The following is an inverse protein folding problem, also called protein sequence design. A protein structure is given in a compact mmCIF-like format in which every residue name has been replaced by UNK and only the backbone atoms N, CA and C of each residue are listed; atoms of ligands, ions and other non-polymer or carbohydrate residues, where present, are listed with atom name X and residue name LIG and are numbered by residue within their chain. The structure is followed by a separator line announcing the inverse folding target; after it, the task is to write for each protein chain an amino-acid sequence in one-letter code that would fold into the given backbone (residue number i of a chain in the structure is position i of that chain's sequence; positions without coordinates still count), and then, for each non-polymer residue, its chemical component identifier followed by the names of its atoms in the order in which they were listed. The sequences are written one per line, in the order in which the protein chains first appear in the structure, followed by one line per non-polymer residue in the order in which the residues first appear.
data_IF_207883678472
#
_entry.id   IF_207883678472
#
_cell.length_a   1.000
_cell.length_b   1.000
_cell.length_c   1.000
_cell.angle_alpha   90.00
_cell.angle_beta   90.00
_cell.angle_gamma   90.00
#
_symmetry.space_group_name_H-M   'P 1'
#
loop_
_entity.id
_entity.type
_entity.pdbx_description
1 polymer ?
#
# COMPACT_ATOMS: atom_id res chain seq x y z
N UNK A 1 1.11 1.23 -21.55
CA UNK A 1 2.35 0.62 -21.97
C UNK A 1 2.71 -0.24 -20.82
N UNK A 2 2.94 -1.25 -21.04
CA UNK A 2 3.48 -2.67 -19.95
C UNK A 2 4.65 -2.62 -20.21
N UNK A 3 5.65 -2.24 -19.26
CA UNK A 3 7.01 -3.07 -19.25
C UNK A 3 7.28 -3.75 -18.79
N UNK A 4 8.16 -5.07 -19.59
CA UNK A 4 8.70 -6.34 -18.73
C UNK A 4 10.17 -5.61 -17.66
N UNK A 5 10.08 -5.32 -16.60
CA UNK A 5 10.60 -5.75 -15.05
C UNK A 5 10.74 -6.90 -14.91
N UNK A 6 12.44 -7.33 -15.00
CA UNK A 6 12.30 -8.59 -13.96
C UNK A 6 11.56 -9.05 -13.06
N UNK A 7 11.05 -10.10 -12.59
CA UNK A 7 10.25 -10.73 -11.54
C UNK A 7 9.71 -9.86 -10.22
N UNK A 8 9.41 -8.65 -10.61
CA UNK A 8 8.75 -7.92 -9.81
C UNK A 8 8.19 -6.60 -10.31
N UNK A 9 6.67 -6.83 -10.43
CA UNK A 9 5.73 -6.09 -10.11
C UNK A 9 5.50 -5.04 -9.01
N UNK A 10 5.95 -3.67 -9.14
CA UNK A 10 5.45 -3.07 -8.01
C UNK A 10 4.41 -2.31 -8.33
N UNK A 11 3.28 -2.24 -7.80
CA UNK A 11 2.16 -0.99 -7.89
C UNK A 11 2.38 -0.21 -6.75
N UNK A 12 2.62 1.27 -7.53
CA UNK A 12 2.38 2.48 -6.80
C UNK A 12 1.34 3.06 -6.71
N UNK A 13 0.53 3.20 -5.49
CA UNK A 13 -0.60 3.83 -5.09
C UNK A 13 0.08 5.38 -4.87
N UNK A 14 -0.42 6.80 -5.04
CA UNK A 14 -0.35 7.44 -4.67
C UNK A 14 -1.62 8.28 -3.85
N UNK A 15 -1.82 8.74 -2.63
CA UNK A 15 -3.02 9.00 -1.77
C UNK A 15 -3.14 9.72 -1.13
N UNK A 16 -3.81 11.36 -1.71
CA UNK A 16 -4.10 12.33 -1.17
C UNK A 16 -5.25 12.29 0.02
N UNK A 17 -4.48 12.17 1.32
CA UNK A 17 -5.47 11.40 2.25
C UNK A 17 -5.77 12.81 3.50
N UNK A 18 -7.31 13.49 3.61
CA UNK A 18 -7.03 14.04 4.89
C UNK A 18 -6.62 14.43 5.63
N UNK A 19 -6.67 13.13 6.25
CA UNK A 19 -5.65 12.85 7.26
C UNK A 19 -4.78 12.33 7.12
N UNK A 20 -3.82 11.76 8.50
CA UNK A 20 -2.81 10.82 8.88
C UNK A 20 -3.09 9.64 9.37
N UNK A 21 -4.45 9.85 10.20
CA UNK A 21 -5.01 8.58 11.07
C UNK A 21 -4.98 7.33 10.51
N UNK A 22 -5.14 6.57 11.07
CA UNK A 22 -4.63 5.44 10.76
C UNK A 22 -6.21 4.87 9.86
N UNK A 23 -7.01 4.65 10.36
CA UNK A 23 -8.30 4.55 9.77
C UNK A 23 -8.77 5.03 8.72
N UNK A 24 -8.38 6.09 8.08
CA UNK A 24 -7.56 6.69 6.54
C UNK A 24 -7.05 5.93 6.12
N UNK A 25 -5.65 5.46 6.85
CA UNK A 25 -4.91 4.48 5.80
C UNK A 25 -5.64 3.23 5.25
N UNK A 26 -5.98 2.73 6.54
CA UNK A 26 -7.28 1.50 6.42
C UNK A 26 -7.83 1.49 5.19
N UNK A 27 -9.00 2.72 5.70
CA UNK A 27 -10.32 3.00 4.44
C UNK A 27 -8.97 3.12 2.94
N UNK A 28 -8.25 3.94 3.07
CA UNK A 28 -7.74 3.87 1.28
C UNK A 28 -6.72 2.40 0.73
N UNK A 29 -6.41 2.10 1.89
CA UNK A 29 -5.85 0.57 1.53
C UNK A 29 -7.25 -0.51 1.02
N UNK A 30 -7.94 -0.81 1.77
CA UNK A 30 -9.18 -1.33 1.48
C UNK A 30 -9.61 -0.71 -0.09
N UNK A 31 -9.91 0.26 -0.11
CA UNK A 31 -10.67 0.44 -1.11
C UNK A 31 -9.56 0.20 -2.45
N UNK A 32 -8.50 0.49 -2.44
CA UNK A 32 -7.50 0.20 -3.27
C UNK A 32 -7.61 -1.77 -3.74
N UNK A 33 -7.76 -2.50 -2.65
CA UNK A 33 -7.69 -4.02 -2.48
C UNK A 33 -9.25 -4.26 -3.24
N UNK A 34 -10.40 -3.25 -2.98
CA UNK A 34 -11.60 -3.71 -3.67
C UNK A 34 -11.82 -3.24 -5.35
N UNK A 35 -10.97 -2.15 -5.57
CA UNK A 35 -11.15 -2.18 -6.80
C UNK A 35 -10.23 -2.83 -7.95
N UNK A 36 -9.27 -3.60 -7.07
CA UNK A 36 -8.46 -4.50 -7.71
C UNK A 36 -9.42 -5.82 -7.64
N UNK A 37 -10.01 -6.37 -6.77
CA UNK A 37 -10.79 -7.67 -6.30
C UNK A 37 -11.54 -7.19 -8.14
N UNK A 38 -12.40 -6.11 -8.17
CA UNK A 38 -13.31 -5.53 -9.33
C UNK A 38 -13.22 -6.00 -10.36
N UNK A 39 -11.65 -5.92 -10.70
CA UNK A 39 -10.87 -6.79 -12.07
C UNK A 39 -10.05 -7.73 -11.80
N UNK A 40 -10.47 -8.83 -11.30
CA UNK A 40 -10.06 -9.66 -10.91
C UNK A 40 -8.32 -10.44 -10.17
N UNK A 41 -8.18 -9.01 -9.65
CA UNK A 41 -6.46 -8.87 -9.44
C UNK A 41 -6.61 -8.99 -7.99
N UNK A 42 -6.12 -9.84 -7.22
CA UNK A 42 -5.82 -10.34 -5.92
C UNK A 42 -4.09 -9.73 -5.79
N UNK A 43 -4.08 -8.96 -4.80
CA UNK A 43 -2.54 -8.42 -4.55
C UNK A 43 -2.04 -9.26 -3.39
N UNK A 44 -1.18 -9.66 -3.27
CA UNK A 44 -0.71 -10.86 -2.16
C UNK A 44 1.08 -9.91 -2.39
N UNK A 45 1.20 -8.58 -1.62
CA UNK A 45 2.78 -8.63 -1.44
C UNK A 45 3.10 -8.67 -0.55
N UNK A 46 4.75 -8.84 -0.65
CA UNK A 46 5.38 -9.68 0.42
C UNK A 46 6.26 -8.44 1.16
N UNK A 47 5.82 -7.24 0.55
CA UNK A 47 6.59 -6.10 1.22
C UNK A 47 5.67 -4.93 1.16
N UNK A 48 5.36 -4.08 1.85
CA UNK A 48 4.82 -2.92 1.39
C UNK A 48 6.45 -0.98 1.76
N UNK A 49 5.88 -0.80 0.58
CA UNK A 49 6.81 0.63 1.01
C UNK A 49 6.25 1.92 1.38
N UNK A 50 6.22 2.44 2.58
CA UNK A 50 5.69 3.83 2.96
C UNK A 50 6.47 4.85 3.94
N UNK A 51 5.63 5.54 4.17
CA UNK A 51 6.13 6.80 4.73
C UNK A 51 6.63 6.05 6.41
N UNK A 52 7.22 6.67 7.58
CA UNK A 52 7.65 6.16 8.42
C UNK A 52 6.49 6.20 9.66
N UNK A 53 5.43 6.96 9.15
CA UNK A 53 4.46 7.24 10.23
C UNK A 53 3.74 6.07 10.57
N UNK A 54 3.41 5.83 12.16
CA UNK A 54 3.38 4.67 12.84
C UNK A 54 1.53 4.17 12.39
N UNK A 55 0.88 5.68 12.04
CA UNK A 55 -0.38 4.99 11.81
C UNK A 55 -0.63 4.04 10.18
N UNK A 56 0.36 4.77 9.44
CA UNK A 56 0.18 3.64 8.06
C UNK A 56 0.73 2.19 8.70
N UNK A 57 1.96 2.38 9.34
CA UNK A 57 2.54 0.58 9.69
C UNK A 57 1.73 -0.43 10.02
N UNK A 58 0.74 0.53 11.20
CA UNK A 58 -0.48 0.04 12.10
C UNK A 58 -1.79 -0.89 11.03
N UNK A 59 -1.96 0.35 9.68
CA UNK A 59 -3.45 0.05 8.96
C UNK A 59 -2.79 -0.90 8.33
N UNK A 60 -1.23 -0.99 7.51
CA UNK A 60 -0.78 -1.97 6.97
C UNK A 60 -1.15 -3.63 7.14
N UNK A 61 -0.66 -3.85 8.61
CA UNK A 61 -0.87 -4.78 9.22
C UNK A 61 -2.32 -5.10 9.81
N UNK A 62 -3.08 -4.07 9.78
CA UNK A 62 -5.06 -4.68 9.82
C UNK A 62 -5.23 -4.90 8.67
N UNK A 63 -5.18 -4.67 7.90
CA UNK A 63 -5.57 -4.33 5.99
C UNK A 63 -4.88 -5.50 5.30
N UNK A 64 -3.39 -5.85 5.21
CA UNK A 64 -3.13 -7.02 4.85
C UNK A 64 -2.47 -8.44 6.00
N UNK A 65 -2.46 -9.26 4.85
CA UNK A 65 -1.47 -10.61 5.70
C UNK A 65 -0.49 -10.50 6.67
N UNK A 66 -0.45 -10.86 7.74
CA UNK A 66 0.54 -10.59 9.12
C UNK A 66 2.10 -10.85 8.41
N UNK A 67 2.47 -11.77 7.74
CA UNK A 67 3.59 -11.92 6.87
C UNK A 67 4.67 -11.01 6.44
N UNK A 68 4.04 -9.48 6.69
CA UNK A 68 4.36 -8.40 5.39
C UNK A 68 5.52 -7.88 5.70
N UNK A 69 6.48 -7.43 4.97
CA UNK A 69 7.81 -7.03 5.59
C UNK A 69 7.29 -5.23 5.01
N UNK A 70 7.26 -4.24 6.48
CA UNK A 70 7.47 -2.86 5.54
C UNK A 70 8.61 -2.57 5.65
N UNK A 71 8.75 -1.67 4.55
CA UNK A 71 10.00 -0.91 4.46
C UNK A 71 9.61 0.47 4.63
N UNK A 72 10.24 1.25 5.43
CA UNK A 72 10.09 3.02 5.30
C UNK A 72 10.60 3.66 3.95
N UNK A 73 9.98 4.23 3.44
CA UNK A 73 10.66 5.28 2.36
C UNK A 73 11.35 6.61 2.81
N UNK A 74 11.54 7.30 2.44
CA UNK A 74 12.29 8.77 2.43
C UNK A 74 11.34 9.74 1.57
N UNK A 75 11.11 9.22 1.03
CA UNK A 75 10.06 10.17 -0.15
C UNK A 75 9.10 11.81 0.12
N UNK A 76 10.05 12.39 0.65
CA UNK A 76 9.75 13.82 0.91
C UNK A 76 9.31 14.93 -0.28
N UNK A 77 7.76 14.52 -0.49
CA UNK A 77 7.65 15.58 -1.38
C UNK A 77 7.78 16.83 -1.06
N UNK A 78 8.66 17.70 -1.64
CA UNK A 78 9.18 18.81 -1.54
C UNK A 78 8.62 20.12 -1.98
#
# INVERSE_FOLDING_TARGET
MRVPLGETSGTVAYALLPSKDQTSYEECMTAVLDACLTRDIRPTPSKVVCDFEVAIHNAVRQVMANDIQIQVSFIKMH
#
